data_IF_370485090012
#
_entry.id   IF_370485090012
#
_cell.length_a   1.000
_cell.length_b   1.000
_cell.length_c   1.000
_cell.angle_alpha   90.00
_cell.angle_beta   90.00
_cell.angle_gamma   90.00
#
_symmetry.space_group_name_H-M   'P 1'
#
loop_
_entity.id
_entity.type
_entity.pdbx_description
1 polymer ?
#
# COMPACT_ATOMS: atom_id res chain seq x y z
N UNK A 1 6.47 -2.94 -16.09
CA UNK A 1 6.61 -1.71 -15.77
C UNK A 1 7.60 -2.15 -15.09
N UNK A 2 8.78 -1.60 -14.61
CA UNK A 2 9.31 -1.61 -13.30
C UNK A 2 9.67 -0.16 -12.76
N UNK A 3 9.25 0.03 -11.14
CA UNK A 3 9.40 1.33 -10.84
C UNK A 3 10.58 0.75 -9.35
N UNK A 4 11.11 1.88 -8.33
CA UNK A 4 11.52 2.28 -7.60
C UNK A 4 10.09 2.24 -6.25
N UNK A 5 10.46 1.18 -5.35
CA UNK A 5 9.43 1.00 -4.34
C UNK A 5 9.16 1.91 -2.85
N UNK A 6 10.55 2.55 -3.02
CA UNK A 6 10.85 3.52 -2.01
C UNK A 6 10.07 4.80 -2.55
N UNK A 7 10.37 5.04 -3.46
CA UNK A 7 9.76 6.42 -3.97
C UNK A 7 8.32 6.03 -4.53
N UNK A 8 7.93 4.99 -4.39
CA UNK A 8 6.22 4.69 -4.67
C UNK A 8 5.59 4.59 -2.99
N UNK A 9 5.73 4.05 -2.31
CA UNK A 9 5.98 4.47 -0.72
C UNK A 9 5.75 5.63 -0.27
N UNK A 10 6.69 6.41 -0.62
CA UNK A 10 7.22 7.68 -0.32
C UNK A 10 5.94 8.81 -1.33
N UNK A 11 5.47 7.98 -2.23
CA UNK A 11 4.36 8.66 -3.50
C UNK A 11 2.87 8.45 -2.85
N UNK A 12 2.74 7.44 -2.42
CA UNK A 12 1.64 7.48 -1.65
C UNK A 12 1.08 8.01 0.10
N UNK A 13 1.94 8.88 0.29
CA UNK A 13 1.33 10.26 0.96
C UNK A 13 0.34 11.06 0.67
N UNK A 14 0.71 11.08 -0.84
CA UNK A 14 -0.94 11.71 -1.40
C UNK A 14 -2.06 11.29 -1.47
N UNK A 15 -2.30 9.82 -1.23
CA UNK A 15 -3.94 9.27 -0.78
C UNK A 15 -4.19 9.25 0.11
N UNK A 16 -3.81 10.04 1.18
CA UNK A 16 -4.47 10.77 2.34
C UNK A 16 -4.70 9.64 3.15
N UNK A 17 -5.72 9.13 3.98
CA UNK A 17 -6.13 8.20 5.04
C UNK A 17 -6.55 7.39 4.13
N UNK A 18 -5.74 6.25 4.51
CA UNK A 18 -5.88 4.60 3.72
C UNK A 18 -5.90 3.84 5.41
N UNK A 19 -6.57 2.35 4.41
CA UNK A 19 -6.59 1.18 5.42
C UNK A 19 -5.63 0.25 4.85
N UNK A 20 -4.64 0.32 6.18
CA UNK A 20 -3.66 -0.56 5.95
C UNK A 20 -4.05 -1.97 6.24
N UNK A 21 -3.66 -2.87 5.50
CA UNK A 21 -4.29 -4.11 6.13
C UNK A 21 -3.11 -5.43 5.65
N UNK A 22 -2.89 -5.88 6.79
CA UNK A 22 -2.00 -6.90 7.04
C UNK A 22 -2.60 -8.33 7.19
N UNK A 23 -2.47 -9.40 6.50
CA UNK A 23 -3.28 -10.89 6.24
C UNK A 23 -2.12 -12.04 6.56
N UNK A 24 -2.17 -12.57 7.69
CA UNK A 24 -1.92 -13.82 8.35
C UNK A 24 -2.52 -15.17 7.47
N UNK A 25 -2.00 -16.26 8.11
CA UNK A 25 -2.89 -17.81 7.79
C UNK A 25 -3.99 -17.94 8.54
N UNK A 26 -4.05 -16.96 9.73
CA UNK A 26 -5.22 -17.35 10.53
C UNK A 26 -5.84 -16.16 11.39
N UNK A 27 -5.28 -14.92 10.29
CA UNK A 27 -6.20 -13.50 11.07
C UNK A 27 -6.00 -12.44 10.29
N UNK A 28 -6.54 -11.01 10.44
CA UNK A 28 -6.56 -9.73 9.25
C UNK A 28 -6.46 -8.79 10.28
N UNK A 29 -5.12 -7.98 10.40
CA UNK A 29 -5.36 -6.70 10.74
C UNK A 29 -4.99 -5.19 9.99
N UNK A 30 -6.46 -4.63 10.51
CA UNK A 30 -6.55 -3.71 9.51
C UNK A 30 -6.96 -2.19 10.71
N UNK A 31 -5.53 -1.59 9.96
CA UNK A 31 -5.49 -0.50 10.74
C UNK A 31 -5.77 1.14 10.12
N UNK A 32 -6.46 2.25 10.44
CA UNK A 32 -6.89 3.49 9.49
C UNK A 32 -5.72 4.30 9.71
N UNK A 33 -4.70 4.90 8.77
CA UNK A 33 -3.60 5.67 8.84
C UNK A 33 -3.09 6.62 7.55
N UNK A 34 -3.07 7.16 7.12
CA UNK A 34 -1.84 7.50 6.19
C UNK A 34 -0.66 6.84 5.86
N UNK A 35 0.22 6.19 5.09
CA UNK A 35 0.87 6.35 4.74
C UNK A 35 1.70 7.82 5.09
N UNK A 36 3.06 7.87 6.00
CA UNK A 36 3.51 9.33 6.19
C UNK A 36 4.85 8.65 7.22
N UNK A 37 5.89 10.01 7.24
CA UNK A 37 7.20 9.77 7.78
C UNK A 37 7.51 8.23 7.77
N UNK A 38 7.51 7.77 6.55
CA UNK A 38 8.70 6.96 6.79
C UNK A 38 10.02 6.77 6.87
N UNK A 39 10.49 5.78 7.62
CA UNK A 39 11.83 5.61 7.88
C UNK A 39 12.54 4.57 7.42
N UNK A 40 13.27 4.38 6.60
CA UNK A 40 14.27 3.03 6.26
C UNK A 40 15.54 2.34 7.24
N UNK A 41 14.95 1.36 7.44
CA UNK A 41 16.12 0.63 8.04
C UNK A 41 16.74 -0.93 7.46
N UNK A 42 17.97 -0.82 7.16
CA UNK A 42 18.74 -2.32 6.76
C UNK A 42 19.06 -3.03 7.96
N UNK A 43 17.96 -4.32 7.86
CA UNK A 43 18.88 -5.59 8.96
C UNK A 43 19.03 -6.49 8.27
N UNK A 44 19.31 -7.98 8.93
CA UNK A 44 19.79 -9.02 8.30
C UNK A 44 18.74 -9.88 7.68
N UNK A 45 17.61 -9.26 7.69
CA UNK A 45 16.33 -9.73 7.26
C UNK A 45 15.69 -9.24 5.52
N UNK A 46 16.52 -8.19 5.57
CA UNK A 46 16.06 -7.41 4.53
C UNK A 46 16.30 -5.76 4.74
N UNK A 47 15.75 -4.89 3.61
CA UNK A 47 15.71 -3.64 3.89
C UNK A 47 14.43 -3.64 3.98
N UNK A 48 13.75 -2.59 4.37
CA UNK A 48 12.29 -2.23 5.44
C UNK A 48 11.86 -1.17 5.18
N UNK A 49 11.14 -0.44 4.82
CA UNK A 49 9.77 0.31 5.34
C UNK A 49 9.20 0.65 6.34
N UNK A 50 9.31 1.36 7.26
CA UNK A 50 8.83 1.31 8.28
C UNK A 50 7.98 2.94 9.18
N UNK A 51 6.90 2.38 9.89
CA UNK A 51 6.64 3.78 10.19
C UNK A 51 5.90 3.73 11.86
N UNK A 52 5.89 4.63 12.60
CA UNK A 52 5.53 4.34 13.83
C UNK A 52 4.40 5.66 14.20
N UNK A 53 3.29 5.00 14.47
CA UNK A 53 1.95 6.08 15.04
C UNK A 53 1.99 5.56 16.12
N UNK A 54 0.92 6.38 17.15
CA UNK A 54 0.23 6.55 18.55
C UNK A 54 -0.08 4.77 19.13
N UNK A 55 -0.49 4.46 17.68
CA UNK A 55 -1.28 3.07 18.43
C UNK A 55 -1.07 1.64 17.47
N UNK A 56 0.25 1.78 16.54
CA UNK A 56 0.34 0.97 15.87
C UNK A 56 1.90 1.35 15.42
N UNK A 57 2.66 0.10 15.03
CA UNK A 57 3.89 0.56 14.23
C UNK A 57 3.23 -0.46 12.34
N UNK A 58 4.07 -0.07 11.57
CA UNK A 58 4.04 -0.70 10.06
C UNK A 58 5.48 -0.96 9.91
N UNK A 59 5.91 -2.32 9.53
CA UNK A 59 7.37 -2.65 8.58
C UNK A 59 6.72 -3.07 7.72
N UNK A 60 6.92 -2.76 6.80
CA UNK A 60 6.74 -3.97 5.19
C UNK A 60 9.05 -4.17 4.69
N UNK A 61 9.06 -5.22 5.00
CA UNK A 61 10.37 -5.84 4.17
C UNK A 61 10.18 -5.54 2.58
N UNK A 62 10.69 -4.48 1.88
CA UNK A 62 10.51 -4.44 0.33
C UNK A 62 11.38 -5.18 -0.57
N UNK A 63 12.26 -6.25 0.08
CA UNK A 63 12.44 -7.23 -0.61
C UNK A 63 11.95 -8.23 -0.74
N UNK A 64 10.88 -8.41 -0.29
CA UNK A 64 9.74 -9.66 -0.28
C UNK A 64 8.78 -8.87 -1.34
N UNK A 65 9.00 -7.94 -1.82
CA UNK A 65 7.58 -7.64 -2.61
C UNK A 65 8.41 -7.67 -4.65
N UNK A 66 7.76 -8.44 -4.88
CA UNK A 66 7.65 -8.68 -6.43
C UNK A 66 7.15 -8.15 -7.14
N UNK A 67 5.70 -7.59 -7.22
CA UNK A 67 4.91 -6.90 -7.82
C UNK A 67 3.83 -6.06 -6.81
N UNK A 68 3.73 -5.03 -7.74
CA UNK A 68 2.26 -4.18 -6.95
C UNK A 68 1.60 -3.84 -7.91
N UNK A 69 0.32 -3.93 -7.71
CA UNK A 69 -0.86 -4.06 -8.47
C UNK A 69 -1.74 -3.03 -8.20
N UNK A 70 -2.65 -2.35 -8.69
CA UNK A 70 -3.44 -1.21 -8.46
C UNK A 70 -4.94 -2.24 -8.34
N UNK A 71 -6.09 -2.23 -7.76
CA UNK A 71 -6.92 -3.00 -8.01
C UNK A 71 -8.41 -2.36 -7.82
N UNK A 72 -9.13 -2.33 -8.43
CA UNK A 72 -10.47 -1.57 -8.09
C UNK A 72 -11.55 -3.06 -7.56
N UNK A 73 -12.50 -2.69 -6.61
CA UNK A 73 -13.40 -4.12 -6.19
C UNK A 73 -14.61 -3.15 -5.93
N UNK A 74 -15.85 -4.24 -5.92
CA UNK A 74 -17.11 -3.86 -5.25
C UNK A 74 -17.38 -4.33 -3.81
N UNK A 75 -17.43 -3.18 -2.92
CA UNK A 75 -17.64 -3.29 -1.43
C UNK A 75 -18.85 -4.21 -1.30
N UNK A 76 -18.42 -5.58 -0.57
CA UNK A 76 -19.47 -6.75 0.40
C UNK A 76 -21.05 -6.02 0.69
N UNK A 77 -20.50 -5.03 1.41
CA UNK A 77 -21.73 -4.27 1.97
C UNK A 77 -21.98 -2.62 1.83
N UNK A 78 -22.94 -2.13 0.86
CA UNK A 78 -22.93 -0.78 0.79
C UNK A 78 -22.65 -0.54 -0.62
N UNK A 79 -22.36 -1.23 -1.74
CA UNK A 79 -22.78 -1.53 -3.37
C UNK A 79 -21.56 0.04 -4.12
N UNK A 80 -20.47 -0.01 -3.24
CA UNK A 80 -19.70 1.08 -3.90
C UNK A 80 -17.75 0.69 -3.87
N UNK A 81 -17.47 1.44 -5.14
CA UNK A 81 -16.06 1.11 -5.41
C UNK A 81 -15.27 1.21 -4.90
N UNK A 82 -14.56 0.11 -4.51
CA UNK A 82 -12.96 0.30 -3.03
C UNK A 82 -12.13 0.38 -4.24
N UNK A 83 -10.75 1.04 -3.69
CA UNK A 83 -9.90 1.33 -4.90
C UNK A 83 -8.70 0.66 -3.56
N UNK A 84 -7.61 -0.32 -4.06
CA UNK A 84 -6.57 -1.09 -3.39
C UNK A 84 -5.36 -1.25 -4.37
N UNK A 85 -4.66 -0.81 -3.42
CA UNK A 85 -3.07 -1.55 -4.37
C UNK A 85 -2.58 -2.39 -3.21
N UNK A 86 -2.36 -3.17 -4.41
CA UNK A 86 -1.84 -5.21 -3.20
C UNK A 86 -0.25 -5.39 -3.67
N UNK A 87 0.41 -5.08 -2.86
CA UNK A 87 2.01 -5.93 -2.53
C UNK A 87 2.09 -7.04 -2.40
N UNK A 88 2.63 -7.96 -3.51
CA UNK A 88 2.57 -9.38 -3.78
C UNK A 88 4.18 -9.74 -3.76
N UNK A 89 3.70 -10.91 -2.70
CA UNK A 89 5.06 -11.79 -2.65
C UNK A 89 5.80 -12.43 -3.77
N UNK A 90 6.46 -13.23 -3.42
CA UNK A 90 6.73 -14.24 -4.99
C UNK A 90 5.81 -15.34 -5.13
N UNK A 91 5.46 -15.32 -4.05
CA UNK A 91 3.96 -16.58 -4.25
C UNK A 91 2.77 -16.25 -4.97
N UNK A 92 2.88 -14.85 -5.37
CA UNK A 92 1.92 -13.80 -5.83
C UNK A 92 0.65 -13.82 -4.39
N UNK A 93 0.73 -13.61 -3.46
CA UNK A 93 0.53 -13.27 -2.12
C UNK A 93 0.00 -12.51 -1.64
N UNK A 94 -0.78 -11.09 -1.11
CA UNK A 94 -0.70 -10.33 -0.72
C UNK A 94 0.08 -10.15 0.54
N UNK A 95 0.92 -9.71 0.68
CA UNK A 95 1.90 -9.38 1.77
C UNK A 95 1.31 -8.35 2.39
N UNK A 96 0.71 -7.21 1.52
CA UNK A 96 0.29 -6.04 2.16
C UNK A 96 -0.65 -5.49 0.96
N UNK A 97 -1.66 -4.29 1.52
CA UNK A 97 -2.67 -3.88 0.63
C UNK A 97 -2.91 -2.39 1.95
N UNK A 98 -2.92 -1.42 0.82
CA UNK A 98 -3.66 -0.02 0.99
C UNK A 98 -4.64 0.13 0.32
N UNK A 99 -5.91 0.41 0.72
CA UNK A 99 -7.26 0.58 0.36
C UNK A 99 -7.15 2.26 0.45
N UNK A 100 -8.03 2.98 -0.20
CA UNK A 100 -8.62 4.25 0.49
C UNK A 100 -9.56 4.29 1.51
N UNK A 101 -9.30 4.87 2.30
CA UNK A 101 -10.29 4.75 3.17
C UNK A 101 -11.24 5.89 3.06
N UNK A 102 -12.45 5.05 2.99
CA UNK A 102 -14.10 5.87 2.70
C UNK A 102 -13.93 6.29 4.41
N UNK A 103 -15.03 7.65 4.35
CA UNK A 103 -15.98 8.14 5.58
C UNK A 103 -17.47 7.23 5.61
N UNK A 104 -18.77 7.23 4.66
CA UNK A 104 -19.21 6.81 4.59
C UNK A 104 -19.42 5.97 3.64
N UNK A 105 -20.01 4.96 3.11
CA UNK A 105 -19.90 3.93 1.39
C UNK A 105 -20.00 4.75 0.38
N UNK A 106 -18.80 4.73 0.14
CA UNK A 106 -18.48 5.55 -1.30
C UNK A 106 -17.94 6.60 -1.32
N UNK A 107 -17.78 7.08 0.39
CA UNK A 107 -17.78 8.66 0.04
C UNK A 107 -16.27 8.80 0.85
N UNK A 108 -14.65 9.55 -0.15
CA UNK A 108 -13.26 9.41 -0.41
C UNK A 108 -13.18 10.99 0.36
N UNK A 109 -12.19 11.07 0.62
CA UNK A 109 -11.41 12.74 0.70
C UNK A 109 -11.35 12.90 -0.27
N UNK A 110 -11.51 14.71 -0.56
CA UNK A 110 -11.20 14.89 -1.79
C UNK A 110 -9.82 15.23 -2.28
N UNK A 111 -9.82 14.87 -4.18
CA UNK A 111 -8.83 14.21 -4.68
C UNK A 111 -7.82 12.99 -4.42
N UNK A 112 -8.55 12.14 -3.44
CA UNK A 112 -8.00 10.69 -3.35
C UNK A 112 -8.10 9.97 -4.24
N UNK A 113 -9.14 9.72 -4.93
CA UNK A 113 -9.34 9.01 -5.83
C UNK A 113 -8.81 9.34 -7.47
N UNK A 114 -8.71 10.57 -7.17
CA UNK A 114 -7.87 11.42 -8.72
C UNK A 114 -6.46 11.08 -7.92
N UNK A 115 -5.83 11.10 -7.26
CA UNK A 115 -4.32 10.93 -6.48
C UNK A 115 -4.17 9.02 -7.17
N UNK A 116 -4.86 8.84 -6.47
CA UNK A 116 -5.07 7.11 -7.27
C UNK A 116 -4.87 6.89 -8.21
N UNK A 117 -5.51 7.65 -9.28
CA UNK A 117 -5.73 7.46 -10.22
C UNK A 117 -4.10 7.92 -11.52
N UNK A 118 -4.04 8.86 -10.67
CA UNK A 118 -2.47 9.36 -11.24
C UNK A 118 -1.29 8.71 -10.78
N UNK A 119 -1.42 7.74 -9.41
CA UNK A 119 -0.52 6.83 -9.49
C UNK A 119 -0.42 5.44 -10.31
N UNK A 120 -1.30 5.15 -10.39
CA UNK A 120 -2.13 4.65 -11.58
C UNK A 120 -1.38 4.24 -12.73
N UNK A 121 -1.64 5.43 -13.38
CA UNK A 121 -1.31 6.49 -14.76
C UNK A 121 0.31 6.49 -14.41
N UNK A 122 0.76 6.58 -13.50
CA UNK A 122 2.45 6.99 -13.67
C UNK A 122 3.33 5.01 -13.50
N UNK A 123 2.83 4.57 -12.23
CA UNK A 123 3.42 3.33 -11.97
C UNK A 123 2.76 2.06 -12.90
N UNK A 124 1.79 2.31 -13.69
CA UNK A 124 1.18 1.07 -14.23
C UNK A 124 0.17 0.41 -13.45
N UNK A 125 -0.44 -0.63 -13.74
CA UNK A 125 -1.58 -1.00 -13.44
C UNK A 125 -0.86 -2.09 -12.51
N UNK A 126 -0.44 -2.38 -13.12
CA UNK A 126 0.29 -3.87 -12.27
C UNK A 126 2.13 -3.55 -12.63
N UNK A 127 2.58 -3.64 -11.45
CA UNK A 127 4.27 -3.37 -12.11
C UNK A 127 5.34 -4.00 -11.49
N UNK A 128 6.49 -4.05 -10.97
CA UNK A 128 7.59 -5.12 -10.87
C UNK A 128 8.44 -3.66 -9.78
N UNK A 129 8.78 -3.73 -8.43
CA UNK A 129 9.92 -3.17 -8.11
C UNK A 129 11.15 -3.45 -8.58
N UNK A 130 12.32 -2.45 -9.13
CA UNK A 130 13.55 -2.57 -9.04
C UNK A 130 14.13 -2.80 -8.06
N UNK A 131 14.93 -3.62 -7.91
CA UNK A 131 15.77 -4.13 -6.84
C UNK A 131 16.12 -2.79 -6.12
N UNK A 132 16.17 -3.02 -4.38
CA UNK A 132 16.53 -2.02 -3.63
C UNK A 132 17.88 -1.62 -3.42
N UNK A 133 18.26 -1.07 -4.12
CA UNK A 133 20.13 -0.71 -4.09
C UNK A 133 20.43 -0.10 -2.69
N UNK A 134 19.76 1.11 -2.96
CA UNK A 134 19.94 2.09 -1.19
C UNK A 134 18.78 2.27 -0.76
N UNK A 135 18.65 2.85 0.72
CA UNK A 135 17.54 2.92 1.49
C UNK A 135 18.04 3.88 2.81
#
# INVERSE_FOLDING_TARGET
>A
MSANLKEFLEACENLGTLRLIVTSSAGVLEVRSPIKKLFYAEIPKGKYANMHADDFEFHLNMDKITQVKFETGEAKRGNFTTYAIRFLDEQQESAFSAFLQWGKPGEYEPGQVEAWQALKEKYGEVWEPVPVEEI
#
